data_IF_943663235129
#
_entry.id   IF_943663235129
#
_cell.length_a   1.000
_cell.length_b   1.000
_cell.length_c   1.000
_cell.angle_alpha   90.00
_cell.angle_beta   90.00
_cell.angle_gamma   90.00
#
_symmetry.space_group_name_H-M   'P 1'
#
loop_
_entity.id
_entity.type
_entity.pdbx_description
1 polymer ?
#
# COMPACT_ATOMS: atom_id res chain seq x y z
N UNK A 1 -53.70 -13.14 32.63
CA UNK A 1 -52.99 -11.86 33.14
C UNK A 1 -51.11 -12.33 33.06
N UNK A 2 -50.70 -12.19 32.16
CA UNK A 2 -50.29 -11.58 31.20
C UNK A 2 -49.30 -10.63 31.09
N UNK A 3 -48.21 -11.11 30.96
CA UNK A 3 -46.65 -10.05 30.85
C UNK A 3 -46.08 -10.61 29.98
N UNK A 4 -45.87 -9.94 28.79
CA UNK A 4 -44.87 -10.04 28.23
C UNK A 4 -43.84 -9.58 27.69
N UNK A 5 -42.60 -10.34 27.84
CA UNK A 5 -41.68 -9.90 28.39
C UNK A 5 -40.94 -9.83 26.47
N UNK A 6 -40.46 -8.70 26.13
CA UNK A 6 -40.02 -8.38 24.75
C UNK A 6 -38.11 -8.49 24.82
N UNK A 7 -37.73 -9.64 23.74
CA UNK A 7 -36.17 -9.33 23.77
C UNK A 7 -35.85 -7.89 23.38
N UNK A 8 -34.30 -7.47 23.74
CA UNK A 8 -34.00 -6.29 22.88
C UNK A 8 -33.35 -6.72 21.67
N UNK A 9 -33.42 -5.71 20.84
CA UNK A 9 -32.54 -6.32 19.52
C UNK A 9 -31.25 -6.17 19.84
N UNK A 10 -30.12 -7.15 19.36
CA UNK A 10 -28.95 -7.51 18.96
C UNK A 10 -28.35 -5.96 17.93
N UNK A 11 -27.22 -5.16 18.22
CA UNK A 11 -26.90 -4.31 17.64
C UNK A 11 -26.39 -4.70 16.81
N UNK A 12 -26.82 -3.24 15.69
CA UNK A 12 -25.73 -3.54 13.93
C UNK A 12 -25.02 -4.17 13.71
N UNK A 13 -23.98 -4.70 12.77
CA UNK A 13 -22.88 -5.04 12.39
C UNK A 13 -22.37 -3.51 12.10
N UNK A 14 -20.98 -3.66 12.42
CA UNK A 14 -20.28 -2.09 11.74
C UNK A 14 -19.30 -2.57 10.58
N UNK A 15 -19.36 -1.31 10.01
CA UNK A 15 -19.09 -1.38 8.30
C UNK A 15 -19.71 -1.97 7.19
N UNK A 16 -21.45 -1.04 6.74
CA UNK A 16 -21.87 -0.95 5.60
C UNK A 16 -21.24 -0.30 4.42
N UNK A 17 -20.12 -1.00 3.67
CA UNK A 17 -19.89 -0.44 2.42
C UNK A 17 -19.39 -2.14 1.17
N UNK A 18 -20.89 -2.52 0.68
CA UNK A 18 -20.70 -2.81 -0.87
C UNK A 18 -22.49 -3.10 -1.31
N UNK A 19 -22.60 -2.66 -2.08
CA UNK A 19 -24.10 -2.08 -2.19
C UNK A 19 -24.63 -3.75 -3.19
N UNK A 20 -24.09 -5.00 -2.31
CA UNK A 20 -24.93 -6.34 -3.14
C UNK A 20 -25.85 -6.88 -1.96
N UNK A 21 -26.69 -6.99 -2.42
CA UNK A 21 -27.89 -7.29 -1.90
C UNK A 21 -27.92 -9.13 -2.27
N UNK A 22 -27.29 -9.97 -1.12
CA UNK A 22 -28.19 -11.52 -1.43
C UNK A 22 -29.68 -12.00 -0.93
N UNK A 23 -30.38 -11.95 -1.64
CA UNK A 23 -31.97 -12.51 -1.17
C UNK A 23 -31.82 -13.96 -0.69
N UNK A 24 -32.27 -14.14 0.72
CA UNK A 24 -32.66 -15.33 1.65
C UNK A 24 -33.79 -16.44 0.99
N UNK A 25 -33.73 -17.33 0.29
CA UNK A 25 -35.18 -18.08 0.29
C UNK A 25 -34.33 -19.29 1.22
N UNK A 26 -35.81 -19.59 1.46
CA UNK A 26 -36.05 -20.87 2.25
C UNK A 26 -36.06 -22.29 1.25
N UNK A 27 -35.05 -22.96 2.27
CA UNK A 27 -35.17 -24.45 1.67
C UNK A 27 -36.61 -25.91 1.23
N UNK A 28 -37.05 -25.99 0.67
CA UNK A 28 -37.62 -27.24 0.30
C UNK A 28 -36.25 -28.13 -0.63
N UNK A 29 -36.47 -29.62 0.12
CA UNK A 29 -36.23 -30.75 -0.31
C UNK A 29 -35.13 -31.30 -1.45
N UNK A 30 -34.18 -31.74 -1.67
CA UNK A 30 -33.26 -32.54 -2.25
C UNK A 30 -33.98 -33.04 -3.94
N UNK A 31 -34.02 -33.02 -5.26
CA UNK A 31 -33.01 -33.53 -6.19
C UNK A 31 -32.80 -32.91 -7.16
N UNK A 32 -32.07 -32.57 -8.05
CA UNK A 32 -31.72 -32.26 -9.60
C UNK A 32 -32.45 -30.64 -9.67
N UNK A 33 -31.19 -30.25 -9.78
CA UNK A 33 -31.17 -28.98 -10.71
C UNK A 33 -30.44 -28.48 -11.28
N UNK A 34 -30.37 -28.48 -12.87
CA UNK A 34 -29.79 -27.93 -13.67
C UNK A 34 -30.37 -26.07 -13.78
N UNK A 35 -29.21 -25.30 -13.46
CA UNK A 35 -30.08 -24.34 -13.75
C UNK A 35 -29.63 -23.34 -15.01
N UNK A 36 -31.30 -23.21 -15.80
CA UNK A 36 -31.17 -22.29 -16.29
C UNK A 36 -31.94 -20.91 -15.77
N UNK A 37 -30.58 -19.90 -16.60
CA UNK A 37 -30.67 -18.46 -15.41
C UNK A 37 -32.02 -17.89 -16.50
N UNK A 38 -33.09 -17.32 -15.50
CA UNK A 38 -34.37 -16.48 -16.27
C UNK A 38 -33.67 -15.57 -15.51
N UNK A 39 -33.27 -14.18 -16.46
CA UNK A 39 -33.83 -12.82 -15.65
C UNK A 39 -34.93 -12.05 -15.66
N UNK A 40 -35.64 -12.08 -14.60
CA UNK A 40 -36.71 -11.27 -13.94
C UNK A 40 -36.24 -9.73 -14.24
N UNK A 41 -36.10 -9.24 -15.43
CA UNK A 41 -36.09 -7.51 -15.25
C UNK A 41 -37.56 -7.59 -15.32
N UNK A 42 -38.09 -6.00 -15.35
CA UNK A 42 -39.30 -5.57 -15.85
C UNK A 42 -39.68 -5.35 -16.93
N UNK A 43 -40.53 -5.93 -17.83
CA UNK A 43 -40.95 -5.18 -19.12
C UNK A 43 -41.37 -4.31 -19.56
N UNK A 44 -39.95 -3.38 -20.19
CA UNK A 44 -40.18 -2.37 -20.58
C UNK A 44 -39.84 -2.82 -22.28
N UNK A 45 -41.16 -2.75 -23.28
CA UNK A 45 -41.13 -3.10 -24.54
C UNK A 45 -40.36 -2.09 -25.56
N UNK A 46 -39.34 -2.89 -25.70
CA UNK A 46 -38.55 -2.68 -27.22
C UNK A 46 -37.08 -3.53 -27.20
N UNK A 47 -37.84 -4.01 -28.74
CA UNK A 47 -36.62 -5.28 -29.33
C UNK A 47 -35.54 -4.41 -29.67
N UNK A 48 -34.25 -5.16 -29.41
CA UNK A 48 -33.44 -5.39 -30.06
C UNK A 48 -32.44 -6.94 -29.39
N UNK A 49 -32.72 -7.55 -30.35
CA UNK A 49 -32.19 -9.12 -29.92
C UNK A 49 -30.96 -8.96 -30.00
N UNK A 50 -29.69 -8.55 -28.86
CA UNK A 50 -28.27 -8.63 -28.84
C UNK A 50 -28.05 -9.35 -27.46
N UNK A 51 -28.70 -10.52 -26.83
CA UNK A 51 -28.43 -10.82 -25.60
C UNK A 51 -27.46 -12.05 -25.98
N UNK A 52 -27.45 -12.87 -26.99
CA UNK A 52 -26.70 -14.21 -27.23
C UNK A 52 -25.29 -14.24 -27.45
N UNK A 53 -24.62 -12.96 -27.70
CA UNK A 53 -23.32 -12.47 -28.37
C UNK A 53 -22.79 -11.72 -26.92
N UNK A 54 -23.83 -10.70 -26.06
CA UNK A 54 -23.18 -9.77 -25.08
C UNK A 54 -22.74 -10.91 -23.80
N UNK A 55 -23.07 -11.86 -23.81
CA UNK A 55 -23.54 -12.83 -22.77
C UNK A 55 -22.37 -13.74 -22.24
N UNK A 56 -21.56 -13.89 -23.06
CA UNK A 56 -20.32 -14.69 -23.86
C UNK A 56 -19.10 -13.73 -23.41
N UNK A 57 -19.26 -12.70 -23.98
CA UNK A 57 -18.03 -11.65 -24.22
C UNK A 57 -18.18 -10.90 -22.76
N UNK A 58 -19.32 -10.40 -21.93
CA UNK A 58 -19.65 -9.94 -20.31
C UNK A 58 -18.50 -11.13 -19.72
N UNK A 59 -18.64 -12.60 -19.52
CA UNK A 59 -18.43 -13.65 -19.00
C UNK A 59 -16.86 -13.82 -19.28
N UNK A 60 -16.34 -13.69 -20.78
CA UNK A 60 -15.31 -13.62 -20.77
C UNK A 60 -14.25 -12.24 -20.36
N UNK A 61 -15.23 -10.83 -19.93
CA UNK A 61 -14.46 -10.21 -19.47
C UNK A 61 -14.65 -9.76 -17.99
N UNK A 62 -15.56 -10.86 -17.74
CA UNK A 62 -15.65 -10.56 -15.89
C UNK A 62 -14.19 -11.62 -15.62
N UNK A 63 -13.98 -12.62 -16.49
CA UNK A 63 -12.76 -13.88 -16.09
C UNK A 63 -11.54 -12.87 -16.33
N UNK A 64 -11.18 -12.33 -17.39
CA UNK A 64 -10.07 -11.56 -18.09
C UNK A 64 -10.13 -10.34 -16.45
N UNK A 65 -11.13 -9.97 -16.47
CA UNK A 65 -10.61 -8.90 -15.16
C UNK A 65 -10.82 -9.23 -13.83
N UNK A 66 -11.04 -10.64 -13.53
CA UNK A 66 -10.66 -11.71 -12.37
C UNK A 66 -11.59 -11.59 -11.66
N UNK A 67 -12.93 -10.82 -11.88
CA UNK A 67 -14.38 -10.45 -10.97
C UNK A 67 -14.62 -11.64 -10.77
N UNK A 68 -14.62 -12.72 -11.88
CA UNK A 68 -15.30 -14.13 -11.14
C UNK A 68 -14.73 -14.73 -10.31
N UNK A 69 -13.55 -14.91 -10.72
CA UNK A 69 -12.62 -15.28 -9.26
C UNK A 69 -12.44 -14.79 -7.69
N UNK A 70 -12.80 -13.35 -8.01
CA UNK A 70 -12.90 -12.46 -6.64
C UNK A 70 -14.43 -13.00 -6.35
N UNK A 71 -15.53 -13.17 -6.87
CA UNK A 71 -16.97 -13.58 -6.34
C UNK A 71 -16.79 -15.21 -6.34
N UNK A 72 -16.95 -16.10 -6.36
CA UNK A 72 -16.37 -17.49 -6.10
C UNK A 72 -15.28 -17.19 -4.64
N UNK A 73 -14.70 -16.40 -4.72
CA UNK A 73 -13.47 -16.21 -3.43
C UNK A 73 -14.31 -15.38 -2.18
N UNK A 74 -15.42 -14.82 -2.43
CA UNK A 74 -16.63 -13.91 -1.54
C UNK A 74 -17.61 -14.55 -1.21
N UNK A 75 -17.96 -15.72 -1.98
CA UNK A 75 -18.82 -16.83 -1.67
C UNK A 75 -18.49 -17.69 -1.06
N UNK A 76 -17.08 -18.36 -1.01
CA UNK A 76 -16.77 -19.48 -0.11
C UNK A 76 -16.51 -19.06 1.18
N UNK A 77 -15.68 -17.94 1.35
CA UNK A 77 -15.91 -16.67 2.62
C UNK A 77 -17.37 -16.58 3.19
N UNK A 78 -18.05 -16.33 2.53
CA UNK A 78 -19.81 -16.08 3.09
C UNK A 78 -20.14 -17.63 3.72
N UNK A 79 -20.14 -19.06 2.84
CA UNK A 79 -20.10 -20.25 3.32
C UNK A 79 -19.49 -20.53 4.31
N UNK A 80 -17.88 -20.31 4.48
CA UNK A 80 -17.53 -20.59 5.23
C UNK A 80 -17.15 -19.96 6.71
N UNK A 81 -18.09 -19.25 6.38
CA UNK A 81 -18.54 -18.05 8.02
C UNK A 81 -19.51 -18.91 8.16
N UNK A 82 -20.74 -18.87 7.85
CA UNK A 82 -21.83 -19.59 7.77
C UNK A 82 -21.59 -21.03 8.30
N UNK A 83 -21.13 -21.81 8.19
CA UNK A 83 -20.57 -22.91 8.55
C UNK A 83 -19.75 -22.52 9.64
N UNK A 84 -19.10 -22.01 10.44
CA UNK A 84 -18.75 -21.35 11.97
C UNK A 84 -19.52 -20.86 12.54
N UNK A 85 -20.26 -20.10 12.22
CA UNK A 85 -21.50 -19.65 12.81
C UNK A 85 -22.60 -20.96 13.45
N UNK A 86 -22.78 -22.08 12.88
CA UNK A 86 -23.28 -23.27 12.41
C UNK A 86 -22.90 -23.79 14.42
N UNK A 87 -21.54 -24.53 13.47
CA UNK A 87 -21.03 -24.74 14.90
C UNK A 87 -20.82 -24.47 15.67
N UNK A 88 -20.91 -22.66 15.73
CA UNK A 88 -20.63 -21.78 17.04
C UNK A 88 -22.18 -22.31 17.89
N UNK A 89 -23.37 -22.54 17.06
CA UNK A 89 -24.34 -22.33 17.76
C UNK A 89 -24.72 -24.31 18.75
N UNK A 90 -24.19 -25.49 18.02
CA UNK A 90 -24.16 -26.50 18.04
C UNK A 90 -23.37 -26.83 19.09
N UNK A 91 -22.34 -26.18 19.68
CA UNK A 91 -20.91 -26.23 20.53
C UNK A 91 -21.05 -25.86 21.98
N UNK A 92 -21.96 -26.70 22.63
CA UNK A 92 -21.84 -26.68 24.49
C UNK A 92 -21.02 -27.43 25.28
N UNK A 93 -20.32 -28.02 24.61
CA UNK A 93 -19.01 -29.02 24.70
C UNK A 93 -17.90 -28.75 23.63
N UNK A 94 -16.97 -28.34 23.32
CA UNK A 94 -15.97 -28.58 22.20
C UNK A 94 -15.43 -29.52 22.94
N UNK A 95 -15.05 -31.08 22.03
CA UNK A 95 -14.08 -32.13 22.13
C UNK A 95 -12.69 -31.16 22.45
N UNK A 96 -12.27 -32.05 23.04
CA UNK A 96 -10.34 -31.36 22.77
C UNK A 96 -9.44 -31.33 21.54
N UNK A 97 -10.08 -32.31 20.53
CA UNK A 97 -9.56 -32.13 19.25
C UNK A 97 -10.05 -31.26 18.40
N UNK A 98 -11.51 -31.08 18.26
CA UNK A 98 -12.02 -29.72 17.92
C UNK A 98 -11.10 -28.23 18.27
N UNK A 99 -10.73 -28.38 19.06
CA UNK A 99 -10.40 -26.90 20.12
C UNK A 99 -9.06 -27.19 19.07
N UNK A 100 -7.93 -28.49 19.39
CA UNK A 100 -7.15 -28.57 18.63
C UNK A 100 -7.14 -27.77 17.43
N UNK A 101 -7.92 -28.56 16.67
CA UNK A 101 -8.01 -28.14 14.99
C UNK A 101 -8.19 -26.21 14.67
N UNK A 102 -9.43 -26.03 15.69
CA UNK A 102 -9.73 -24.37 15.50
C UNK A 102 -8.35 -23.92 15.86
N UNK A 103 -7.77 -23.78 16.97
CA UNK A 103 -6.48 -23.41 17.21
C UNK A 103 -5.54 -23.28 15.94
N UNK A 104 -5.13 -24.50 15.60
CA UNK A 104 -4.53 -24.76 13.89
C UNK A 104 -5.08 -23.87 13.07
N UNK A 105 -6.46 -23.64 12.88
CA UNK A 105 -7.11 -22.96 11.96
C UNK A 105 -6.79 -21.06 12.07
N UNK A 106 -6.60 -21.30 13.27
CA UNK A 106 -6.38 -19.88 13.89
C UNK A 106 -5.09 -19.17 14.05
N UNK A 107 -4.68 -20.39 13.99
CA UNK A 107 -2.84 -19.64 13.81
C UNK A 107 -2.46 -19.51 12.19
N UNK A 108 -3.22 -20.21 11.28
CA UNK A 108 -3.14 -19.85 10.19
C UNK A 108 -3.98 -19.07 9.50
N UNK A 109 -4.88 -18.37 9.98
CA UNK A 109 -5.63 -17.64 9.59
C UNK A 109 -4.85 -16.15 10.31
N UNK A 110 -4.30 -16.45 11.35
CA UNK A 110 -3.41 -15.18 11.55
C UNK A 110 -1.98 -14.84 10.70
N UNK A 111 -1.67 -16.08 10.40
CA UNK A 111 -0.29 -15.68 9.83
C UNK A 111 -0.56 -15.11 7.62
N UNK A 112 -2.08 -15.63 7.57
CA UNK A 112 -2.28 -14.86 6.57
C UNK A 112 -3.17 -13.49 6.71
N UNK A 113 -3.69 -13.24 7.99
CA UNK A 113 -3.95 -12.00 7.89
C UNK A 113 -5.80 -11.92 7.91
N UNK A 114 -6.81 -13.08 8.12
CA UNK A 114 -7.99 -12.99 7.78
C UNK A 114 -8.52 -12.69 9.03
N UNK A 115 -8.81 -11.24 9.66
CA UNK A 115 -9.43 -10.78 10.75
C UNK A 115 -10.75 -10.93 10.72
N UNK A 116 -11.48 -11.53 10.27
CA UNK A 116 -13.10 -11.92 10.28
C UNK A 116 -13.29 -13.58 10.86
N UNK A 117 -12.20 -14.24 10.51
CA UNK A 117 -12.06 -15.76 11.23
C UNK A 117 -11.50 -15.42 12.23
N UNK A 118 -10.49 -14.76 12.20
CA UNK A 118 -9.55 -14.58 13.46
C UNK A 118 -10.39 -14.06 14.98
N UNK A 119 -11.37 -12.78 14.70
CA UNK A 119 -12.33 -12.60 15.65
C UNK A 119 -13.58 -13.29 15.88
N UNK A 120 -14.32 -13.62 14.85
CA UNK A 120 -15.26 -15.14 15.03
C UNK A 120 -14.59 -15.92 16.05
N UNK A 121 -13.58 -16.54 15.85
CA UNK A 121 -13.34 -17.77 16.65
C UNK A 121 -12.71 -17.34 17.81
N UNK A 122 -12.28 -16.08 18.30
CA UNK A 122 -11.82 -15.44 19.65
C UNK A 122 -12.93 -15.36 20.15
N UNK A 123 -14.21 -14.79 19.50
CA UNK A 123 -15.63 -14.51 20.22
C UNK A 123 -15.88 -15.47 20.45
N UNK A 124 -16.11 -17.35 20.07
CA UNK A 124 -16.63 -17.82 20.32
C UNK A 124 -16.10 -18.94 21.30
N UNK A 125 -14.24 -18.88 21.68
CA UNK A 125 -13.68 -19.68 22.65
C UNK A 125 -12.62 -18.95 22.57
N UNK A 126 -13.22 -17.12 23.82
CA UNK A 126 -11.96 -16.59 24.09
C UNK A 126 -10.52 -16.92 24.93
N UNK A 127 -10.53 -18.14 25.47
CA UNK A 127 -9.41 -18.62 26.08
C UNK A 127 -7.98 -18.82 25.24
N UNK A 128 -8.80 -19.06 24.13
CA UNK A 128 -7.47 -19.03 22.77
C UNK A 128 -6.54 -18.26 22.65
N UNK A 129 -6.95 -17.31 22.88
CA UNK A 129 -5.98 -15.91 22.56
C UNK A 129 -4.91 -15.85 23.59
N UNK A 130 -4.99 -16.49 24.79
CA UNK A 130 -3.86 -16.77 25.69
C UNK A 130 -3.08 -18.03 24.98
N UNK A 131 -3.34 -18.91 24.34
CA UNK A 131 -2.39 -20.00 23.65
C UNK A 131 -1.29 -19.98 22.93
N UNK A 132 -0.13 -20.60 23.51
CA UNK A 132 1.44 -20.19 22.92
C UNK A 132 1.12 -21.48 21.54
N UNK A 133 1.84 -20.74 20.56
CA UNK A 133 2.30 -21.83 19.69
C UNK A 133 3.57 -22.48 20.44
N UNK A 134 4.39 -23.80 19.72
CA UNK A 134 5.37 -24.37 19.90
C UNK A 134 6.32 -23.51 20.25
N UNK A 135 6.66 -22.23 19.64
CA UNK A 135 7.78 -21.91 20.00
C UNK A 135 7.66 -21.01 21.34
N UNK A 136 6.35 -20.90 22.05
CA UNK A 136 6.04 -19.87 23.21
C UNK A 136 5.67 -18.98 22.69
N UNK A 137 5.58 -18.43 21.15
CA UNK A 137 4.95 -16.67 20.70
C UNK A 137 3.32 -16.89 20.66
N UNK A 138 2.97 -15.77 21.52
CA UNK A 138 1.42 -15.46 21.59
C UNK A 138 0.91 -15.22 20.20
N UNK A 139 -0.73 -15.17 19.48
CA UNK A 139 -1.32 -15.01 18.65
C UNK A 139 -0.37 -13.64 17.87
N UNK A 140 -0.70 -12.80 19.17
CA UNK A 140 -0.09 -11.16 17.96
C UNK A 140 1.48 -11.35 18.22
N UNK A 141 2.29 -12.18 19.07
CA UNK A 141 3.62 -12.31 18.14
C UNK A 141 3.79 -12.77 17.09
N UNK A 142 2.95 -14.04 17.04
CA UNK A 142 2.73 -14.63 15.10
C UNK A 142 2.42 -13.57 14.10
N UNK A 143 1.07 -12.43 14.24
CA UNK A 143 0.75 -11.88 13.75
C UNK A 143 1.73 -10.50 13.15
N UNK A 144 2.96 -10.26 14.26
CA UNK A 144 4.11 -9.77 14.12
C UNK A 144 5.05 -10.17 12.84
N UNK A 145 5.25 -11.17 13.23
CA UNK A 145 6.20 -12.29 12.39
C UNK A 145 5.29 -12.41 11.18
N UNK A 146 4.52 -12.44 10.70
CA UNK A 146 3.81 -12.64 9.78
C UNK A 146 3.45 -10.74 8.62
N UNK A 147 4.07 -9.93 9.56
CA UNK A 147 3.59 -8.63 8.96
C UNK A 147 2.12 -8.34 8.96
N UNK A 148 1.24 -8.73 9.58
CA UNK A 148 -0.26 -8.63 9.94
C UNK A 148 -1.03 -7.61 10.26
N UNK A 149 -1.34 -6.05 9.71
CA UNK A 149 -1.11 -5.10 10.33
C UNK A 149 -2.76 -5.36 11.10
N UNK A 150 -3.08 -5.49 10.33
CA UNK A 150 -5.15 -5.53 10.64
C UNK A 150 -5.13 -6.35 11.48
N UNK A 151 -4.66 -7.48 12.26
CA UNK A 151 -4.86 -8.61 13.24
C UNK A 151 -4.13 -7.69 14.39
N UNK A 152 -2.92 -7.43 14.19
CA UNK A 152 -1.78 -7.05 15.13
C UNK A 152 -2.55 -5.75 16.00
N UNK A 153 -3.65 -4.82 14.83
CA UNK A 153 -4.12 -3.52 15.53
C UNK A 153 -5.21 -3.98 16.14
N UNK A 154 -5.71 -5.28 16.51
CA UNK A 154 -7.08 -6.01 17.22
C UNK A 154 -6.68 -5.78 18.61
N UNK A 155 -5.15 -5.88 19.31
CA UNK A 155 -4.39 -5.58 20.23
C UNK A 155 -4.85 -4.41 21.00
N UNK A 156 -5.48 -3.07 20.39
CA UNK A 156 -5.60 -1.33 21.12
C UNK A 156 -7.27 -2.13 21.58
N UNK A 157 -8.01 -2.75 20.97
CA UNK A 157 -9.13 -3.22 21.75
C UNK A 157 -9.19 -4.56 22.88
N UNK A 158 -7.93 -4.85 22.85
CA UNK A 158 -8.11 -5.99 23.85
C UNK A 158 -7.89 -5.68 25.26
N UNK A 159 -8.78 -6.35 26.28
CA UNK A 159 -8.79 -5.66 27.73
C UNK A 159 -7.73 -5.91 28.55
N UNK A 160 -6.96 -7.09 27.99
CA UNK A 160 -5.62 -7.48 28.44
C UNK A 160 -4.18 -6.95 27.72
N UNK A 161 -4.39 -5.74 26.93
CA UNK A 161 -3.27 -6.04 26.33
C UNK A 161 -2.38 -5.98 27.00
N UNK A 162 -2.01 -4.80 28.20
CA UNK A 162 -0.82 -4.61 28.82
C UNK A 162 -0.18 -6.12 29.42
N UNK A 163 -0.92 -6.99 29.35
CA UNK A 163 -0.83 -8.92 30.44
C UNK A 163 -0.19 -9.45 28.84
N UNK A 164 -0.78 -8.82 28.00
CA UNK A 164 -0.25 -9.50 26.74
C UNK A 164 0.98 -8.92 25.92
N UNK A 165 1.41 -7.57 26.05
CA UNK A 165 2.46 -7.21 25.84
C UNK A 165 3.54 -7.47 26.55
N UNK A 166 3.43 -8.09 27.58
CA UNK A 166 4.55 -8.32 28.74
C UNK A 166 5.04 -9.88 28.45
N UNK A 167 3.96 -10.74 27.69
CA UNK A 167 5.07 -12.38 27.44
C UNK A 167 6.16 -12.36 26.38
N UNK A 168 6.68 -13.73 26.46
CA UNK A 168 7.61 -13.93 26.02
C UNK A 168 7.60 -15.21 24.97
N UNK A 169 8.50 -14.99 24.31
CA UNK A 169 8.29 -16.75 23.35
C UNK A 169 9.21 -17.65 24.54
N UNK A 170 9.89 -19.08 24.15
CA UNK A 170 10.83 -19.44 24.63
C UNK A 170 12.29 -19.40 24.44
N UNK A 171 12.52 -18.40 24.09
CA UNK A 171 13.93 -17.50 23.57
C UNK A 171 13.75 -16.62 24.25
N UNK A 172 12.75 -15.81 25.04
CA UNK A 172 12.92 -14.87 25.68
C UNK A 172 12.49 -13.86 25.28
N UNK A 173 12.27 -13.96 23.82
CA UNK A 173 12.02 -12.50 22.55
C UNK A 173 10.39 -12.35 23.33
N UNK A 174 10.50 -10.73 23.31
CA UNK A 174 9.32 -10.09 23.15
C UNK A 174 8.52 -9.60 22.34
N UNK A 175 7.74 -9.11 22.08
CA UNK A 175 7.12 -9.37 20.76
C UNK A 175 7.58 -8.01 20.03
N UNK A 176 8.98 -6.96 20.87
CA UNK A 176 9.74 -5.99 20.01
C UNK A 176 10.31 -6.78 19.24
N UNK A 177 11.58 -8.02 19.92
CA UNK A 177 12.39 -8.45 19.69
C UNK A 177 11.86 -8.90 18.12
N UNK A 178 10.69 -10.09 18.01
CA UNK A 178 9.43 -10.35 17.08
C UNK A 178 9.46 -9.37 15.60
N UNK A 179 9.53 -8.57 15.99
CA UNK A 179 9.17 -7.37 15.05
C UNK A 179 10.60 -6.74 14.58
N UNK A 180 11.53 -7.11 15.48
CA UNK A 180 13.21 -7.55 15.09
C UNK A 180 13.71 -8.62 13.79
N UNK A 181 13.20 -9.48 13.80
CA UNK A 181 12.63 -10.50 12.51
C UNK A 181 12.81 -9.55 11.27
N UNK A 182 12.92 -10.11 10.20
CA UNK A 182 12.89 -9.96 9.02
C UNK A 182 11.92 -10.05 8.57
N UNK A 183 11.17 -9.75 7.64
CA UNK A 183 9.86 -10.23 7.19
C UNK A 183 9.95 -11.13 6.12
N UNK A 184 8.72 -11.98 6.68
CA UNK A 184 8.56 -13.56 5.82
C UNK A 184 8.87 -12.42 4.11
N UNK A 185 9.63 -13.47 3.23
CA UNK A 185 9.76 -13.10 1.84
C UNK A 185 8.66 -12.62 0.89
N UNK A 186 7.16 -12.81 1.13
CA UNK A 186 6.24 -13.05 0.05
C UNK A 186 5.61 -11.89 1.00
N UNK A 187 5.66 -10.75 1.95
CA UNK A 187 5.47 -9.97 2.41
C UNK A 187 6.02 -8.88 2.29
N UNK A 188 7.55 -8.90 2.23
CA UNK A 188 8.86 -8.42 2.12
C UNK A 188 8.74 -8.21 0.47
N UNK A 189 8.64 -8.76 -0.15
CA UNK A 189 8.72 -8.89 -2.37
C UNK A 189 7.57 -8.01 -2.29
N UNK A 190 6.47 -7.56 -1.81
CA UNK A 190 5.17 -6.62 -2.55
C UNK A 190 5.48 -5.44 -2.22
N UNK A 191 6.96 -4.49 -1.56
CA UNK A 191 7.09 -3.30 -1.11
C UNK A 191 8.71 -3.53 -2.49
N UNK A 192 7.76 -1.97 -3.38
CA UNK A 192 9.06 -1.44 -4.42
C UNK A 192 10.07 -1.12 -3.70
N UNK A 193 11.04 -2.01 -4.21
CA UNK A 193 12.87 -1.41 -3.69
C UNK A 193 13.14 -1.05 -2.23
N UNK A 194 14.47 -1.97 -2.11
CA UNK A 194 14.86 -1.97 -0.92
C UNK A 194 14.54 -1.34 0.11
N UNK A 195 14.85 0.48 -0.10
CA UNK A 195 14.66 1.91 0.40
C UNK A 195 13.21 1.32 1.00
N UNK A 196 12.33 1.12 0.44
CA UNK A 196 10.95 1.50 0.77
C UNK A 196 10.44 0.07 1.90
N UNK A 197 11.27 -0.89 1.41
CA UNK A 197 11.25 -2.11 2.53
C UNK A 197 12.14 -1.72 3.57
N UNK A 198 13.17 -1.59 4.34
CA UNK A 198 13.55 -0.89 5.36
C UNK A 198 12.67 0.01 6.30
N UNK A 199 12.15 1.16 4.84
CA UNK A 199 11.33 2.02 5.55
C UNK A 199 10.16 0.95 6.31
N UNK A 200 9.49 0.28 5.52
CA UNK A 200 8.45 -0.56 6.27
C UNK A 200 9.04 -1.31 7.32
N UNK A 201 9.68 -1.77 7.47
CA UNK A 201 10.40 -2.93 8.60
C UNK A 201 10.30 -1.49 9.93
N UNK A 202 11.00 -0.47 9.53
CA UNK A 202 11.37 0.04 10.75
C UNK A 202 9.69 1.20 10.92
N UNK A 203 8.85 1.39 10.33
CA UNK A 203 7.80 1.59 10.57
C UNK A 203 7.00 0.67 11.48
N UNK A 204 7.22 -0.75 11.08
CA UNK A 204 6.85 -2.04 12.15
C UNK A 204 7.18 -1.81 13.10
N UNK A 205 8.26 -1.74 13.41
CA UNK A 205 9.28 -1.89 14.96
C UNK A 205 8.75 -0.72 15.59
N UNK A 206 8.59 0.46 15.00
CA UNK A 206 8.26 1.55 15.78
C UNK A 206 6.87 1.56 16.20
N UNK A 207 6.12 0.66 15.41
CA UNK A 207 4.68 0.41 15.64
C UNK A 207 4.20 -0.48 17.16
N UNK A 208 5.26 -1.52 17.10
CA UNK A 208 5.12 -2.00 17.87
C UNK A 208 5.87 -1.77 19.37
N UNK A 209 6.77 -1.08 19.07
CA UNK A 209 7.66 -0.28 20.35
C UNK A 209 6.66 0.82 20.83
N UNK A 210 5.85 1.43 20.61
CA UNK A 210 4.77 1.87 21.22
C UNK A 210 3.75 1.18 21.82
N UNK A 211 3.68 -0.05 21.59
CA UNK A 211 2.50 -0.38 22.65
C UNK A 211 3.25 -1.01 23.86
N UNK A 212 4.58 -1.21 24.10
CA UNK A 212 5.31 -2.25 24.39
C UNK A 212 5.79 -0.96 25.73
N UNK A 213 5.71 -1.44 27.03
CA UNK A 213 6.59 -1.26 28.33
C UNK A 213 7.87 -0.43 28.14
N UNK A 214 7.75 0.27 28.93
CA UNK A 214 9.37 0.81 28.77
C UNK A 214 10.62 -0.03 29.15
N UNK A 215 10.39 -0.92 30.11
CA UNK A 215 11.18 -2.07 30.59
C UNK A 215 11.66 -3.31 29.69
N UNK A 216 10.57 -3.51 28.77
CA UNK A 216 10.62 -4.18 28.13
C UNK A 216 11.36 -3.66 26.19
N UNK A 217 11.83 -2.67 26.69
CA UNK A 217 12.09 -1.85 25.26
C UNK A 217 13.74 -2.02 25.41
N UNK A 218 14.56 -2.39 26.55
CA UNK A 218 15.64 -3.01 26.78
C UNK A 218 15.99 -4.43 27.38
N UNK A 219 14.85 -5.00 27.27
CA UNK A 219 14.94 -6.40 28.15
C UNK A 219 15.77 -7.34 26.90
N UNK A 220 16.72 -8.30 27.87
CA UNK A 220 17.53 -9.23 27.03
C UNK A 220 16.34 -10.24 26.51
N UNK A 221 16.87 -10.79 25.44
CA UNK A 221 17.05 -12.31 25.20
C UNK A 221 17.35 -13.38 25.48
N UNK A 222 16.95 -14.64 24.96
CA UNK A 222 18.30 -15.88 25.66
C UNK A 222 19.85 -16.11 24.76
N UNK A 223 19.72 -14.89 23.84
CA UNK A 223 21.04 -14.54 23.26
C UNK A 223 21.68 -13.11 23.79
N UNK A 224 21.23 -12.79 24.77
CA UNK A 224 21.92 -11.44 25.44
C UNK A 224 21.13 -10.32 24.69
N UNK A 225 20.94 -10.18 23.43
CA UNK A 225 20.24 -8.97 22.67
C UNK A 225 18.88 -7.98 22.89
N UNK A 226 19.02 -6.94 23.02
CA UNK A 226 18.38 -5.90 22.83
C UNK A 226 17.39 -5.89 21.53
N UNK A 227 15.84 -5.71 21.77
CA UNK A 227 15.14 -5.62 20.50
C UNK A 227 15.52 -4.73 19.24
N UNK A 228 16.67 -4.24 19.93
CA UNK A 228 16.98 -2.79 18.78
C UNK A 228 18.32 -3.60 17.96
N UNK A 229 19.55 -4.46 18.72
CA UNK A 229 20.30 -4.99 18.46
C UNK A 229 19.82 -6.42 17.57
N UNK A 230 19.25 -6.84 17.82
CA UNK A 230 18.64 -7.83 17.46
C UNK A 230 17.67 -7.09 15.78
N UNK A 231 17.19 -6.17 15.70
CA UNK A 231 16.20 -5.58 14.40
C UNK A 231 17.82 -5.11 14.05
N UNK A 232 18.98 -4.74 14.38
CA UNK A 232 20.29 -3.53 13.17
C UNK A 232 20.61 -5.16 12.82
N UNK A 233 21.08 -6.16 13.32
CA UNK A 233 21.52 -7.62 13.11
C UNK A 233 20.67 -8.13 11.85
N UNK A 234 19.12 -8.45 11.82
CA UNK A 234 18.68 -8.91 11.07
C UNK A 234 18.28 -8.21 10.03
N UNK A 235 18.59 -7.01 10.07
CA UNK A 235 18.23 -6.03 8.74
C UNK A 235 19.17 -5.45 7.89
N UNK A 236 20.57 -6.29 8.17
CA UNK A 236 22.06 -5.41 8.14
C UNK A 236 22.31 -5.38 6.29
N UNK A 237 21.83 -6.47 6.21
CA UNK A 237 21.54 -6.46 4.29
C UNK A 237 20.44 -5.73 3.86
N UNK A 238 19.51 -6.06 4.76
CA UNK A 238 18.29 -4.83 3.62
C UNK A 238 18.86 -3.50 3.41
N UNK A 239 19.26 -3.06 4.80
CA UNK A 239 19.83 -1.45 4.90
C UNK A 239 20.61 -1.44 4.22
N UNK A 240 22.15 -1.94 3.55
CA UNK A 240 22.80 -2.38 2.90
C UNK A 240 22.37 -2.12 1.53
N UNK A 241 21.13 -2.82 0.81
CA UNK A 241 20.74 -2.87 -0.54
C UNK A 241 19.50 -1.93 -0.36
N UNK A 242 19.28 -0.88 0.54
CA UNK A 242 18.06 -0.11 0.75
C UNK A 242 19.22 1.43 0.47
N UNK A 243 20.54 1.36 1.00
CA UNK A 243 21.29 2.42 0.52
C UNK A 243 22.11 2.36 -0.53
N UNK A 244 22.68 1.11 -0.68
CA UNK A 244 22.52 0.64 -2.43
C UNK A 244 21.92 1.46 -3.68
N UNK A 245 20.45 1.11 -3.46
CA UNK A 245 19.65 1.30 -4.14
C UNK A 245 19.19 3.24 -4.47
N UNK A 246 18.88 3.85 -3.08
CA UNK A 246 19.29 5.08 -3.06
C UNK A 246 20.49 5.72 -3.78
N UNK A 247 21.97 5.76 -3.44
CA UNK A 247 22.89 6.42 -3.68
C UNK A 247 23.07 5.93 -5.64
N UNK A 248 22.78 4.68 -5.97
CA UNK A 248 22.16 4.46 -7.23
C UNK A 248 21.22 5.08 -8.52
N UNK A 249 20.14 5.10 -7.42
CA UNK A 249 18.90 6.19 -8.21
C UNK A 249 19.68 7.47 -7.93
N UNK A 250 19.80 8.10 -7.00
CA UNK A 250 20.59 9.26 -6.73
C UNK A 250 21.72 10.06 -7.66
N UNK A 251 22.38 8.66 -7.93
CA UNK A 251 23.60 9.88 -8.82
C UNK A 251 22.74 9.16 -10.33
N UNK A 252 22.52 8.36 -10.83
CA UNK A 252 21.35 8.87 -11.95
C UNK A 252 20.70 9.82 -12.53
N UNK A 253 19.93 10.06 -11.66
CA UNK A 253 18.52 11.49 -11.74
C UNK A 253 19.74 12.61 -11.30
N UNK A 254 20.79 12.35 -11.29
CA UNK A 254 22.02 13.91 -10.92
C UNK A 254 22.34 14.30 -12.17
N UNK A 255 23.00 13.15 -12.87
CA UNK A 255 23.77 12.99 -14.17
C UNK A 255 22.41 13.19 -15.37
N UNK A 256 21.33 13.02 -14.79
CA UNK A 256 19.68 13.46 -16.09
C UNK A 256 19.60 14.83 -15.35
N UNK A 257 19.57 15.47 -14.01
CA UNK A 257 19.71 16.19 -13.89
C UNK A 257 20.34 17.79 -13.85
N UNK A 258 21.61 17.49 -14.06
CA UNK A 258 22.67 18.00 -14.49
C UNK A 258 22.55 18.38 -16.29
N UNK A 259 22.59 17.27 -16.54
CA UNK A 259 22.18 17.68 -17.99
C UNK A 259 21.07 18.30 -18.66
N UNK A 260 19.57 18.38 -17.80
CA UNK A 260 18.79 19.38 -18.08
C UNK A 260 18.95 21.31 -17.56
N UNK A 261 19.74 21.19 -16.23
CA UNK A 261 20.39 22.54 -16.25
C UNK A 261 21.29 22.77 -17.17
N UNK A 262 22.35 21.90 -17.99
CA UNK A 262 23.11 22.67 -18.95
C UNK A 262 22.41 22.79 -20.88
N UNK A 263 21.36 22.32 -20.45
CA UNK A 263 20.57 22.19 -22.20
C UNK A 263 19.93 23.69 -21.60
N UNK A 264 19.16 23.52 -20.62
CA UNK A 264 18.23 24.96 -20.35
C UNK A 264 18.78 25.98 -20.08
N UNK A 265 20.11 26.11 -19.51
CA UNK A 265 21.18 27.54 -18.91
C UNK A 265 21.31 27.64 -20.80
N UNK A 266 21.55 26.86 -21.73
CA UNK A 266 22.09 27.30 -23.26
C UNK A 266 21.00 27.92 -23.74
N UNK A 267 19.64 27.10 -23.77
CA UNK A 267 18.49 27.66 -24.19
C UNK A 267 18.28 29.12 -23.63
N UNK A 268 18.26 29.36 -22.41
CA UNK A 268 17.69 30.92 -21.85
C UNK A 268 18.82 32.01 -22.69
N UNK A 269 19.84 31.55 -23.09
CA UNK A 269 20.54 32.66 -24.03
C UNK A 269 20.51 32.21 -25.25
N UNK A 270 20.72 31.27 -25.89
CA UNK A 270 20.37 31.58 -26.92
C UNK A 270 18.90 31.00 -27.46
N UNK A 271 18.06 31.78 -27.59
CA UNK A 271 16.51 32.56 -27.42
C UNK A 271 16.34 31.84 -29.27
N UNK A 272 14.59 31.45 -28.77
CA UNK A 272 13.88 30.95 -30.07
C UNK A 272 13.69 31.82 -30.85
N UNK A 273 14.12 32.18 -32.48
CA UNK A 273 13.97 33.45 -33.14
C UNK A 273 15.58 34.23 -33.07
N UNK A 274 16.16 34.14 -32.32
CA UNK A 274 17.66 35.00 -32.11
C UNK A 274 16.86 36.12 -31.57
N UNK A 275 18.11 37.15 -31.19
CA UNK A 275 18.69 38.82 -30.71
C UNK A 275 18.29 39.57 -32.11
N UNK A 276 17.65 41.18 -31.91
CA UNK A 276 18.21 42.01 -32.47
C UNK A 276 19.95 42.89 -32.16
N UNK A 277 19.78 43.37 -33.05
CA UNK A 277 21.02 44.32 -32.99
C UNK A 277 21.73 44.70 -31.65
N UNK A 278 20.98 45.18 -30.85
CA UNK A 278 21.18 45.32 -29.34
C UNK A 278 20.67 44.49 -28.33
N UNK A 279 20.93 43.28 -28.82
CA UNK A 279 20.87 41.46 -28.11
C UNK A 279 19.31 41.34 -27.53
N UNK A 280 18.37 42.69 -27.35
CA UNK A 280 16.89 42.10 -27.08
C UNK A 280 16.36 40.82 -27.63
N UNK A 281 15.83 40.15 -27.21
CA UNK A 281 14.93 38.72 -28.31
C UNK A 281 14.24 39.65 -29.03
N UNK A 282 13.97 38.95 -30.26
CA UNK A 282 13.38 39.33 -31.76
C UNK A 282 11.32 39.11 -31.15
N UNK A 283 11.51 37.97 -29.82
CA UNK A 283 9.84 37.93 -29.67
C UNK A 283 9.17 38.36 -28.46
N UNK A 284 10.24 39.18 -28.01
CA UNK A 284 9.46 39.99 -26.84
C UNK A 284 8.31 40.25 -26.47
N UNK A 285 7.23 40.20 -25.49
CA UNK A 285 6.10 40.89 -25.13
C UNK A 285 4.70 40.16 -26.48
N UNK A 286 5.41 38.58 -26.88
CA UNK A 286 4.46 37.78 -27.40
C UNK A 286 4.35 36.40 -26.61
N UNK A 287 2.70 36.26 -26.11
CA UNK A 287 2.69 35.51 -25.54
C UNK A 287 3.58 34.06 -25.31
N UNK A 288 3.48 33.28 -26.38
CA UNK A 288 4.58 32.20 -26.51
C UNK A 288 5.80 32.70 -26.20
N UNK A 289 6.51 33.29 -26.24
CA UNK A 289 8.01 34.04 -25.76
C UNK A 289 7.78 33.86 -24.00
N UNK A 290 6.93 34.42 -23.46
CA UNK A 290 6.58 34.83 -22.10
C UNK A 290 6.32 32.97 -21.86
N UNK A 291 5.79 32.50 -22.35
CA UNK A 291 5.45 30.72 -21.57
C UNK A 291 6.49 30.15 -22.23
N UNK A 292 7.48 30.81 -22.65
CA UNK A 292 9.30 29.82 -23.13
C UNK A 292 9.73 30.30 -22.36
N UNK A 293 10.02 31.37 -21.83
CA UNK A 293 11.21 32.08 -20.99
C UNK A 293 10.74 31.23 -19.49
N UNK A 294 9.02 32.00 -18.99
CA UNK A 294 8.96 31.12 -17.65
C UNK A 294 8.83 29.46 -17.60
N UNK A 295 9.00 28.53 -18.48
CA UNK A 295 8.39 27.24 -18.76
C UNK A 295 10.58 26.64 -18.46
N UNK A 296 11.37 27.41 -19.44
CA UNK A 296 12.64 27.63 -18.63
C UNK A 296 13.51 27.67 -18.06
N UNK A 297 12.70 28.54 -17.46
CA UNK A 297 13.11 29.21 -15.95
C UNK A 297 12.83 28.20 -14.83
N UNK A 298 11.53 27.91 -14.55
CA UNK A 298 11.06 26.55 -14.05
C UNK A 298 11.96 25.11 -14.04
N UNK A 299 12.44 24.87 -15.03
CA UNK A 299 13.42 23.31 -15.47
C UNK A 299 14.13 23.80 -14.83
N UNK A 300 15.15 25.13 -15.20
CA UNK A 300 15.94 25.39 -14.67
C UNK A 300 16.55 25.16 -13.15
N UNK A 301 15.73 25.58 -12.24
CA UNK A 301 15.09 25.92 -11.30
C UNK A 301 15.24 24.88 -10.33
N UNK A 302 14.34 24.03 -10.83
CA UNK A 302 13.91 22.75 -10.41
C UNK A 302 14.46 21.54 -10.35
N UNK A 303 15.41 21.57 -11.81
CA UNK A 303 16.75 20.68 -12.30
C UNK A 303 17.88 21.10 -11.16
N UNK A 304 18.22 21.93 -10.75
CA UNK A 304 19.16 22.51 -9.87
C UNK A 304 18.60 21.60 -8.17
N UNK A 305 17.56 22.56 -8.11
CA UNK A 305 16.81 21.89 -6.62
C UNK A 305 17.01 20.84 -6.72
N UNK A 306 16.66 19.88 -7.52
CA UNK A 306 16.76 18.50 -7.60
C UNK A 306 18.02 17.53 -7.49
N UNK A 307 19.24 18.48 -7.86
CA UNK A 307 20.33 18.08 -8.17
C UNK A 307 21.04 18.65 -6.08
N UNK A 308 20.45 19.16 -6.08
CA UNK A 308 20.84 19.29 -4.88
C UNK A 308 20.41 18.28 -3.72
N UNK A 309 19.49 18.33 -4.04
CA UNK A 309 18.66 17.15 -2.96
C UNK A 309 18.86 16.03 -3.01
N UNK A 310 19.52 14.81 -4.48
CA UNK A 310 20.07 14.27 -4.68
C UNK A 310 21.60 13.93 -4.49
N UNK A 311 22.22 14.94 -4.36
CA UNK A 311 23.29 15.27 -3.69
C UNK A 311 23.50 15.17 -2.09
N UNK A 312 22.28 15.53 -1.47
CA UNK A 312 21.90 15.81 -0.11
C UNK A 312 21.31 14.30 0.50
N UNK A 313 21.43 13.06 -0.43
CA UNK A 313 21.21 11.67 -0.22
C UNK A 313 22.36 10.96 -0.77
N UNK A 314 23.34 11.42 -1.56
CA UNK A 314 24.79 10.54 -1.56
C UNK A 314 25.47 11.05 -0.51
N UNK A 315 25.15 12.36 -0.09
CA UNK A 315 25.87 12.67 1.50
C UNK A 315 25.50 12.41 2.65
N UNK A 316 24.51 11.51 2.38
CA UNK A 316 23.93 11.38 4.43
C UNK A 316 24.78 10.04 4.70
N UNK A 317 24.20 9.94 6.13
CA UNK A 317 25.13 9.03 6.88
C UNK A 317 24.35 7.70 6.88
N UNK A 318 23.47 7.42 6.13
CA UNK A 318 22.77 6.55 6.30
C UNK A 318 21.85 5.43 7.42
N UNK A 319 21.92 6.33 8.64
CA UNK A 319 21.53 5.50 9.86
C UNK A 319 20.54 5.24 9.68
N UNK A 320 19.63 3.55 10.86
CA UNK A 320 18.76 3.49 10.19
C UNK A 320 17.47 3.89 10.26
N UNK A 321 17.39 5.29 11.23
CA UNK A 321 16.23 6.49 11.57
C UNK A 321 16.20 6.95 10.64
N UNK A 322 17.22 7.38 9.63
CA UNK A 322 17.09 7.66 8.20
C UNK A 322 16.16 7.30 7.45
N UNK A 323 16.04 6.26 7.22
CA UNK A 323 15.17 5.62 6.91
C UNK A 323 13.45 5.77 7.04
N UNK A 324 13.23 6.36 8.00
CA UNK A 324 11.86 6.45 8.60
C UNK A 324 11.20 7.98 7.65
N UNK A 325 12.03 9.05 7.53
CA UNK A 325 11.56 10.05 7.32
C UNK A 325 12.68 10.90 6.23
N UNK A 326 13.57 11.10 6.74
CA UNK A 326 14.99 11.83 6.29
C UNK A 326 15.05 11.68 4.68
N UNK A 327 15.57 10.47 4.69
CA UNK A 327 15.77 9.77 3.39
C UNK A 327 14.95 9.71 2.17
N UNK A 328 13.53 8.85 2.81
CA UNK A 328 12.87 9.10 1.95
C UNK A 328 11.88 10.44 1.59
N UNK A 329 11.83 11.26 2.66
CA UNK A 329 11.42 13.32 1.74
C UNK A 329 12.80 13.45 0.74
N UNK A 330 13.49 13.63 0.88
CA UNK A 330 15.20 13.79 0.19
C UNK A 330 14.79 13.40 -1.14
N UNK A 331 14.40 11.92 -1.37
CA UNK A 331 14.27 11.38 -2.37
C UNK A 331 12.99 11.73 -2.84
N UNK A 332 11.60 12.15 -2.48
CA UNK A 332 10.87 12.58 -2.82
C UNK A 332 10.62 13.44 -3.51
N UNK A 333 11.30 14.82 -2.93
CA UNK A 333 11.41 16.17 -3.33
C UNK A 333 12.35 16.13 -4.81
N UNK A 334 13.27 15.63 -4.54
CA UNK A 334 15.00 14.91 -5.97
C UNK A 334 13.88 14.45 -6.73
N UNK A 335 13.07 13.47 -6.59
CA UNK A 335 12.28 13.15 -7.98
C UNK A 335 11.05 13.84 -8.50
N UNK A 336 10.61 14.54 -6.93
CA UNK A 336 9.45 15.60 -7.82
C UNK A 336 9.87 16.70 -8.08
N UNK A 337 10.83 17.28 -7.99
CA UNK A 337 11.30 18.59 -8.88
C UNK A 337 12.22 18.08 -9.55
N UNK A 338 12.59 16.63 -10.32
CA UNK A 338 13.21 16.38 -11.57
C UNK A 338 11.97 15.84 -12.60
N UNK A 339 10.83 15.40 -12.11
CA UNK A 339 9.77 15.71 -13.08
C UNK A 339 9.24 16.93 -13.86
N UNK A 340 9.14 17.55 -12.82
CA UNK A 340 8.42 18.67 -12.90
C UNK A 340 9.78 19.76 -14.26
N UNK A 341 11.14 19.37 -13.77
CA UNK A 341 11.84 20.10 -14.94
C UNK A 341 11.73 19.75 -16.26
N UNK A 342 11.26 18.33 -16.18
CA UNK A 342 11.49 17.45 -17.36
C UNK A 342 10.32 17.57 -18.37
N UNK A 343 8.82 18.09 -17.31
CA UNK A 343 7.77 18.65 -18.11
C UNK A 343 7.82 19.82 -18.13
N UNK A 344 8.28 21.13 -17.72
CA UNK A 344 8.69 22.03 -17.77
C UNK A 344 9.55 22.16 -19.29
N UNK A 345 10.40 21.33 -19.36
CA UNK A 345 11.55 21.36 -20.59
C UNK A 345 11.25 20.84 -21.80
N UNK A 346 10.60 19.90 -22.00
CA UNK A 346 9.23 19.36 -22.90
C UNK A 346 8.10 20.59 -23.43
N UNK A 347 7.90 21.67 -22.42
CA UNK A 347 6.99 22.58 -22.76
C UNK A 347 7.07 23.60 -23.44
N UNK A 348 8.86 24.12 -23.30
CA UNK A 348 9.60 25.08 -23.35
C UNK A 348 10.16 24.93 -24.99
N UNK A 349 10.50 23.55 -25.18
CA UNK A 349 10.91 23.04 -26.20
C UNK A 349 9.71 23.09 -27.61
N UNK A 350 8.75 22.56 -27.21
CA UNK A 350 7.48 22.54 -27.95
C UNK A 350 6.71 23.95 -28.26
N UNK A 351 7.24 25.40 -27.36
CA UNK A 351 6.38 26.79 -27.58
C UNK A 351 8.20 27.04 -28.64
N UNK A 352 8.99 27.03 -28.35
CA UNK A 352 10.50 26.77 -29.14
C UNK A 352 10.33 26.69 -30.73
N UNK A 353 9.51 25.21 -30.89
CA UNK A 353 9.42 24.76 -32.33
C UNK A 353 7.76 25.66 -33.06
N UNK A 354 6.64 26.23 -32.10
CA UNK A 354 6.43 26.81 -32.38
C UNK A 354 6.39 28.23 -32.81
N UNK A 355 7.23 28.83 -32.00
CA UNK A 355 7.55 30.36 -32.54
C UNK A 355 8.85 29.95 -33.70
N UNK A 356 9.63 28.99 -33.88
CA UNK A 356 10.35 28.74 -35.13
C UNK A 356 9.39 28.35 -36.41
N UNK A 357 8.80 27.07 -36.50
CA UNK A 357 7.97 26.86 -37.54
C UNK A 357 6.89 27.54 -37.67
N UNK A 358 7.06 28.46 -38.11
CA UNK A 358 5.27 29.49 -38.32
C UNK A 358 4.47 28.78 -39.54
N UNK A 359 5.10 28.15 -40.87
CA UNK A 359 4.76 28.03 -42.06
C UNK A 359 4.50 26.25 -41.96
N UNK A 360 5.59 25.33 -41.49
CA UNK A 360 5.38 24.07 -41.72
C UNK A 360 4.68 23.28 -40.85
N UNK A 361 3.30 23.12 -41.22
CA UNK A 361 2.82 22.76 -40.06
C UNK A 361 2.97 21.30 -39.70
N UNK A 362 3.23 20.54 -41.16
CA UNK A 362 3.33 19.06 -40.96
C UNK A 362 5.00 18.50 -40.18
N UNK A 363 6.04 19.25 -39.93
CA UNK A 363 7.20 19.28 -39.84
C UNK A 363 6.92 19.59 -38.51
N UNK A 364 6.31 20.39 -37.73
CA UNK A 364 6.26 21.04 -36.36
C UNK A 364 4.94 20.28 -35.96
N UNK A 365 3.89 19.70 -36.02
CA UNK A 365 3.46 18.44 -35.36
C UNK A 365 3.78 17.02 -34.87
N UNK A 366 4.61 16.42 -36.44
CA UNK A 366 5.36 15.56 -36.16
C UNK A 366 6.29 15.33 -34.96
N UNK A 367 7.52 16.63 -34.97
CA UNK A 367 8.08 16.79 -34.43
C UNK A 367 7.77 17.16 -32.27
N UNK A 368 6.68 17.86 -32.07
CA UNK A 368 6.29 17.98 -31.18
C UNK A 368 5.72 16.53 -30.47
N UNK A 369 5.05 15.70 -31.23
CA UNK A 369 4.55 14.68 -31.38
C UNK A 369 5.64 13.16 -30.76
N UNK A 370 6.61 13.61 -31.10
CA UNK A 370 8.06 12.97 -30.86
C UNK A 370 8.33 13.27 -29.48
N UNK A 371 8.45 14.93 -29.52
CA UNK A 371 9.06 15.02 -28.31
C UNK A 371 8.49 14.94 -26.89
N UNK A 372 6.72 14.13 -27.38
CA UNK A 372 5.94 14.65 -26.01
C UNK A 372 5.72 13.13 -25.45
N UNK A 373 5.73 12.34 -26.33
CA UNK A 373 5.60 10.83 -26.27
C UNK A 373 6.80 10.17 -25.44
N UNK A 374 8.29 10.44 -25.45
CA UNK A 374 8.98 10.05 -24.23
C UNK A 374 8.62 10.70 -22.90
N UNK A 375 8.68 11.86 -22.75
CA UNK A 375 8.46 12.55 -21.82
C UNK A 375 7.11 11.97 -20.66
N UNK A 376 5.81 12.10 -21.33
CA UNK A 376 4.64 11.25 -20.93
C UNK A 376 4.54 10.01 -20.54
N UNK A 377 5.59 9.14 -21.16
CA UNK A 377 5.94 7.56 -21.01
C UNK A 377 6.65 7.82 -19.84
N UNK A 378 7.92 8.56 -19.77
CA UNK A 378 8.34 8.53 -18.54
C UNK A 378 7.93 9.09 -17.38
N UNK A 379 7.13 10.17 -17.13
CA UNK A 379 6.15 10.45 -16.15
C UNK A 379 5.04 9.80 -16.02
N UNK A 380 4.32 8.72 -16.65
CA UNK A 380 3.87 7.89 -16.41
C UNK A 380 4.26 6.64 -15.55
N UNK A 381 5.61 6.40 -16.10
CA UNK A 381 6.06 5.08 -15.45
C UNK A 381 6.72 5.24 -13.60
N UNK A 382 7.27 6.56 -13.48
CA UNK A 382 7.68 7.14 -11.91
C UNK A 382 6.85 7.33 -11.31
N UNK A 383 5.73 7.85 -11.71
CA UNK A 383 4.18 8.37 -11.01
C UNK A 383 4.23 6.91 -9.65
N UNK A 384 4.08 6.09 -10.40
CA UNK A 384 3.93 4.95 -9.13
C UNK A 384 4.73 4.92 -8.25
N UNK A 385 6.13 4.84 -8.51
CA UNK A 385 7.24 4.52 -7.95
C UNK A 385 7.00 6.71 -7.05
N UNK A 386 7.10 7.08 -7.30
CA UNK A 386 6.65 8.38 -6.64
C UNK A 386 5.61 8.83 -5.46
N UNK A 387 4.27 8.14 -6.35
CA UNK A 387 3.45 7.72 -4.77
C UNK A 387 3.12 6.70 -4.12
N UNK A 388 3.90 6.06 -4.14
CA UNK A 388 3.80 4.99 -3.12
C UNK A 388 5.34 5.45 -2.29
N UNK A 389 5.92 6.01 -2.48
CA UNK A 389 7.42 6.64 -1.54
C UNK A 389 6.27 7.39 -0.55
N UNK A 390 5.92 8.55 -1.38
CA UNK A 390 4.99 9.22 -0.62
C UNK A 390 3.63 9.07 0.23
N UNK A 391 2.62 8.33 -0.13
CA UNK A 391 1.94 7.16 0.68
C UNK A 391 2.59 6.88 1.83
N UNK A 392 4.05 6.20 1.57
CA UNK A 392 4.26 5.33 2.58
C UNK A 392 5.18 6.07 3.54
N UNK A 393 5.34 7.49 3.43
CA UNK A 393 6.07 8.18 3.91
C UNK A 393 4.87 9.13 5.00
N UNK A 394 4.24 9.28 4.17
CA UNK A 394 2.43 10.97 4.70
C UNK A 394 1.45 10.06 4.72
N UNK A 395 1.40 9.30 4.01
CA UNK A 395 0.15 8.24 4.02
C UNK A 395 -0.65 7.84 5.35
N UNK A 396 -1.91 7.46 5.92
CA UNK A 396 -2.00 7.03 7.12
C UNK A 396 -1.32 6.03 6.99
N UNK A 397 -1.18 5.95 8.93
CA UNK A 397 -0.89 4.85 9.18
C UNK A 397 -1.28 3.44 8.73
N UNK A 398 -0.31 2.25 8.58
CA UNK A 398 -1.04 0.85 8.21
C UNK A 398 -1.91 0.33 9.62
N UNK A 399 -1.83 0.71 10.49
CA UNK A 399 -1.80 0.67 11.67
C UNK A 399 -3.36 1.16 12.17
N UNK A 400 -4.18 0.41 12.59
CA UNK A 400 -5.64 1.03 13.40
C UNK A 400 -5.55 1.01 14.86
N UNK A 401 -5.38 1.82 14.98
CA UNK A 401 -5.03 2.69 16.65
C UNK A 401 -6.34 2.42 17.36
N UNK A 402 -7.66 2.98 16.95
CA UNK A 402 -8.80 3.22 17.29
C UNK A 402 -9.73 1.98 17.22
N UNK A 403 -9.77 1.31 18.36
CA UNK A 403 -10.80 -0.35 18.06
C UNK A 403 -11.21 -0.24 19.46
N UNK A 404 -12.76 -0.28 19.02
CA UNK A 404 -13.70 -0.46 20.22
C UNK A 404 -13.20 -2.28 21.02
N UNK A 405 -14.03 -2.05 22.26
CA UNK A 405 -13.97 -3.45 22.57
C UNK A 405 -14.06 -4.25 21.80
N UNK A 406 -13.27 -5.50 21.20
CA UNK A 406 -14.01 -6.88 20.04
C UNK A 406 -14.01 -8.09 20.88
N UNK A 407 -13.25 -8.21 22.07
CA UNK A 407 -13.35 -9.55 23.16
C UNK A 407 -14.05 -9.13 24.18
N UNK A 408 -14.79 -10.01 24.50
CA UNK A 408 -15.83 -9.70 25.88
C UNK A 408 -14.98 -10.15 27.11
N UNK A 409 -14.29 -10.19 27.93
CA UNK A 409 -13.60 -10.65 28.97
C UNK A 409 -15.22 -11.27 29.83
#
# INVERSE_FOLDING_TARGET
MGSHLKPRPLGNPILEEDGIYIQQHEYANYSDFCIDVRDDSPKTKDNITCSGILQPLASKLLELLGLKHIYEMKLVHHHSFKLLSLISQEMKALDQNMVNTLCEALWEATARGNVEFFVSVLQMVPELIWHQNEKGSTIFMHAIEFRQPKIFSLIHGFASKQAMATETDNSGNNMLHVAGLLAPSNQLNRIQGAALQMQRELQWFKEVERIMSLDRLESKNNESKTPRESFTENHCTLMKAAEEWMKGTSTSCTVVGALIVTVMFAVAFTVPGGNNQDGIPLFLGQKLFNIFIISDAISLFSAIASVLMFLGILTSRYAEEDFLKSLPTKMIVGLATLLLSLATMTIAFCVALLIMFRRELWVKNSVIVLACLPTLLFIWMQFPLLFDMFISSYGPSIFYRKIERWLIS
#
